data_IF_531481151970
#
_entry.id   IF_531481151970
#
_cell.length_a   1.000
_cell.length_b   1.000
_cell.length_c   1.000
_cell.angle_alpha   90.00
_cell.angle_beta   90.00
_cell.angle_gamma   90.00
#
_symmetry.space_group_name_H-M   'P 1'
#
loop_
_entity.id
_entity.type
_entity.pdbx_description
1 polymer ?
#
# COMPACT_ATOMS: atom_id res chain seq x y z
N UNK A 1 9.07 -1.72 -1.83
CA UNK A 1 9.33 -0.73 -1.97
C UNK A 1 10.37 0.18 -1.56
N UNK A 2 11.48 0.21 -1.43
CA UNK A 2 12.76 1.39 -0.59
C UNK A 2 12.79 2.45 -1.65
N UNK A 3 14.23 3.37 -1.13
CA UNK A 3 14.16 5.06 -1.87
C UNK A 3 14.01 6.08 -0.76
N UNK A 4 14.75 6.75 -0.87
CA UNK A 4 14.86 8.15 0.04
C UNK A 4 13.83 9.05 0.31
N UNK A 5 13.74 10.16 1.52
CA UNK A 5 12.70 11.14 1.54
C UNK A 5 12.54 12.05 0.13
N UNK A 6 11.12 12.24 -0.70
CA UNK A 6 10.99 12.96 -1.27
C UNK A 6 11.11 12.10 -2.78
N UNK A 7 11.29 11.10 -3.05
CA UNK A 7 11.54 9.99 -4.08
C UNK A 7 10.33 9.64 -5.23
N UNK A 8 9.27 9.47 -4.53
CA UNK A 8 7.98 9.35 -4.96
C UNK A 8 7.29 7.81 -4.18
N UNK A 9 7.85 7.45 -3.27
CA UNK A 9 7.46 5.89 -2.75
C UNK A 9 5.73 6.28 -2.54
N UNK A 10 4.99 7.33 -1.96
CA UNK A 10 4.17 7.35 -1.46
C UNK A 10 2.89 7.62 -3.04
N UNK A 11 3.91 8.25 -3.85
CA UNK A 11 3.46 8.74 -5.20
C UNK A 11 3.05 7.24 -6.19
N UNK A 12 4.10 6.63 -5.68
CA UNK A 12 3.57 5.08 -6.44
C UNK A 12 2.45 4.34 -5.62
N UNK A 13 2.34 4.49 -4.69
CA UNK A 13 1.02 3.53 -3.91
C UNK A 13 -0.11 4.36 -4.40
N UNK A 14 0.29 5.56 -4.32
CA UNK A 14 -1.47 6.38 -4.75
C UNK A 14 -1.95 5.94 -5.54
N UNK A 15 -0.92 6.23 -6.64
CA UNK A 15 -0.72 5.97 -8.08
C UNK A 15 -1.68 4.59 -8.58
N UNK A 16 -1.39 3.59 -7.83
CA UNK A 16 -1.59 2.21 -8.05
C UNK A 16 -3.23 2.39 -7.65
N UNK A 17 -3.63 2.45 -6.54
CA UNK A 17 -4.53 2.87 -5.92
C UNK A 17 -5.77 3.48 -6.79
N UNK A 18 -5.11 4.96 -7.26
CA UNK A 18 -6.06 5.43 -8.06
C UNK A 18 -6.01 4.46 -9.47
N UNK A 19 -5.21 4.02 -10.16
CA UNK A 19 -5.36 3.37 -11.23
C UNK A 19 -5.99 2.56 -10.91
N UNK A 20 -6.30 1.23 -10.04
CA UNK A 20 -7.12 0.27 -9.56
C UNK A 20 -8.64 0.99 -9.26
N UNK A 21 -9.08 2.05 -9.45
CA UNK A 21 -10.04 2.63 -8.51
C UNK A 21 -10.89 3.47 -10.48
N UNK A 22 -9.95 3.61 -10.78
CA UNK A 22 -10.33 4.47 -11.81
C UNK A 22 -10.24 3.75 -12.89
N UNK A 23 -9.30 2.97 -13.92
CA UNK A 23 -8.78 2.15 -15.23
C UNK A 23 -9.95 1.17 -14.66
N UNK A 24 -10.95 0.99 -16.02
CA UNK A 24 -11.68 0.01 -16.24
C UNK A 24 -11.04 -0.65 -17.53
N UNK A 25 -10.11 -1.31 -17.21
CA UNK A 25 -9.44 -2.88 -17.67
C UNK A 25 -10.37 -4.38 -17.85
N UNK A 26 -10.84 -3.79 -19.71
CA UNK A 26 -11.62 -4.72 -20.10
C UNK A 26 -10.96 -6.49 -19.92
N UNK A 27 -11.52 -7.41 -20.71
CA UNK A 27 -10.89 -8.82 -20.88
C UNK A 27 -8.94 -8.38 -21.14
N UNK A 28 -8.86 -7.52 -20.82
CA UNK A 28 -7.18 -7.65 -21.65
C UNK A 28 -6.29 -6.69 -20.69
N UNK A 29 -7.20 -7.19 -18.89
CA UNK A 29 -5.84 -6.96 -18.17
C UNK A 29 -4.89 -8.23 -18.34
N UNK A 30 -3.43 -8.40 -18.73
CA UNK A 30 -2.10 -8.50 -18.28
C UNK A 30 -2.28 -9.85 -16.93
N UNK A 31 -1.92 -10.54 -16.59
CA UNK A 31 -2.03 -11.59 -15.26
C UNK A 31 -1.10 -10.57 -14.27
N UNK A 32 -0.45 -9.93 -14.60
CA UNK A 32 0.56 -8.75 -13.55
C UNK A 32 -0.36 -7.39 -13.37
N UNK A 33 -1.43 -7.19 -13.65
CA UNK A 33 -2.02 -6.12 -13.63
C UNK A 33 -2.85 -5.76 -12.23
N UNK A 34 -2.76 -4.54 -11.96
CA UNK A 34 -3.12 -3.78 -10.68
C UNK A 34 -5.09 -4.75 -10.57
N UNK A 35 -5.63 -4.37 -11.62
CA UNK A 35 -7.44 -4.84 -11.16
C UNK A 35 -7.66 -6.59 -10.91
N UNK A 36 -6.38 -6.94 -11.05
CA UNK A 36 -6.68 -9.03 -10.22
C UNK A 36 -6.90 -8.74 -8.73
N UNK A 37 -6.65 -7.47 -8.37
CA UNK A 37 -6.84 -7.47 -6.74
C UNK A 37 -8.59 -7.25 -6.80
N UNK A 38 -9.30 -8.04 -6.05
CA UNK A 38 -10.77 -7.69 -5.48
C UNK A 38 -10.89 -6.40 -5.10
N UNK A 39 -9.74 -6.12 -3.99
CA UNK A 39 -9.42 -5.14 -3.33
C UNK A 39 -8.30 -4.67 -3.40
N UNK A 40 -7.62 -3.24 -2.90
CA UNK A 40 -7.10 -2.67 -2.83
C UNK A 40 -7.20 -1.73 -1.24
N UNK A 41 -6.66 -2.02 -0.46
CA UNK A 41 -6.47 -1.38 1.12
C UNK A 41 -5.01 -0.61 1.11
N UNK A 42 -5.31 0.39 1.12
CA UNK A 42 -4.20 1.86 1.37
C UNK A 42 -4.11 2.57 2.80
N UNK A 43 -2.97 1.99 3.27
CA UNK A 43 -3.14 2.73 4.74
C UNK A 43 -1.33 2.90 4.84
N UNK A 44 -0.95 4.22 5.57
CA UNK A 44 0.07 4.38 6.05
C UNK A 44 0.82 3.33 7.29
N UNK A 45 1.73 3.04 7.58
CA UNK A 45 2.11 2.18 9.18
C UNK A 45 1.43 2.77 9.95
N UNK A 46 2.06 4.20 10.76
CA UNK A 46 0.75 4.91 11.18
C UNK A 46 -0.27 4.46 11.16
N UNK A 47 -1.26 4.47 11.07
CA UNK A 47 -2.29 3.58 10.53
C UNK A 47 -2.83 2.89 10.94
N UNK A 48 -1.98 1.56 11.22
CA UNK A 48 -2.33 0.43 12.25
C UNK A 48 -2.16 0.54 13.24
N UNK A 49 -1.06 1.49 13.70
CA UNK A 49 -0.58 1.67 15.22
C UNK A 49 -1.56 2.20 16.07
N UNK A 50 -2.29 0.69 17.47
CA UNK A 50 -2.48 1.11 18.57
C UNK A 50 -4.33 0.39 18.01
N UNK A 51 -4.03 -0.45 16.40
CA UNK A 51 -5.34 -1.03 16.70
C UNK A 51 -4.59 -2.85 16.51
N UNK A 52 -6.04 -3.28 17.28
CA UNK A 52 -5.65 -4.79 17.33
C UNK A 52 -6.00 -5.97 16.34
N UNK A 53 -6.74 -5.48 14.87
CA UNK A 53 -7.24 -5.59 13.78
C UNK A 53 -7.25 -4.95 12.65
N UNK A 54 -6.85 -5.17 11.25
CA UNK A 54 -6.88 -4.49 10.04
C UNK A 54 -8.72 -4.41 9.85
N UNK A 55 -9.60 -4.94 10.10
CA UNK A 55 -11.21 -4.47 9.59
C UNK A 55 -11.13 -3.07 10.42
N UNK A 56 -11.16 -3.07 11.84
CA UNK A 56 -11.20 -1.91 12.86
C UNK A 56 -10.05 -0.32 12.04
N UNK A 57 -9.16 -0.71 11.59
CA UNK A 57 -8.11 0.23 11.10
C UNK A 57 -8.74 0.77 9.82
N UNK A 58 -9.09 -0.56 8.93
CA UNK A 58 -9.92 0.27 8.03
C UNK A 58 -10.96 0.80 7.49
N UNK A 59 -11.62 0.45 8.52
CA UNK A 59 -13.18 1.19 9.22
C UNK A 59 -12.80 2.59 9.36
N UNK A 60 -12.24 2.47 10.43
CA UNK A 60 -11.65 3.88 10.91
C UNK A 60 -10.77 4.90 9.93
N UNK A 61 -10.17 4.53 9.20
CA UNK A 61 -9.10 5.32 7.87
C UNK A 61 -9.91 5.25 7.07
N UNK A 62 -10.51 4.51 6.45
CA UNK A 62 -10.61 4.41 4.64
C UNK A 62 -12.46 4.77 4.66
N UNK A 63 -13.29 4.46 5.39
CA UNK A 63 -14.88 4.04 5.63
C UNK A 63 -15.51 5.77 6.04
N UNK A 64 -16.74 5.69 5.40
CA UNK A 64 -17.62 7.10 5.66
C UNK A 64 -18.04 6.93 7.27
N UNK A 65 -18.21 7.78 8.17
CA UNK A 65 -18.54 6.94 9.57
C UNK A 65 -19.87 7.09 9.16
N UNK A 66 -20.84 7.34 8.69
CA UNK A 66 -22.05 6.78 8.49
C UNK A 66 -22.47 5.27 7.67
N UNK A 67 -21.11 5.11 7.34
CA UNK A 67 -21.19 3.85 6.39
C UNK A 67 -21.57 2.72 7.44
N UNK A 68 -22.42 2.27 7.16
CA UNK A 68 -22.98 0.94 8.07
C UNK A 68 -22.30 -0.47 7.65
N UNK A 69 -21.42 -0.58 7.43
CA UNK A 69 -20.59 -2.01 7.50
C UNK A 69 -20.06 -2.48 9.03
N UNK A 70 -20.57 -3.59 9.33
CA UNK A 70 -20.17 -4.34 10.24
C UNK A 70 -18.62 -4.86 10.49
N UNK A 71 -17.90 -4.86 11.06
CA UNK A 71 -16.69 -5.39 11.06
C UNK A 71 -16.57 -7.08 10.89
N UNK A 72 -17.30 -7.87 11.32
CA UNK A 72 -17.60 -8.98 10.73
C UNK A 72 -17.58 -9.20 9.17
N UNK A 73 -18.21 -8.18 8.41
CA UNK A 73 -18.64 -8.46 6.59
C UNK A 73 -17.14 -7.72 6.45
N UNK A 74 -16.98 -6.68 7.13
CA UNK A 74 -15.41 -6.50 6.46
C UNK A 74 -14.42 -7.54 6.62
N UNK A 75 -14.27 -8.03 7.30
CA UNK A 75 -13.29 -9.28 7.82
C UNK A 75 -13.37 -10.17 7.02
N UNK A 76 -14.47 -10.61 6.52
CA UNK A 76 -14.90 -11.39 5.85
C UNK A 76 -14.40 -11.56 4.21
N UNK A 77 -14.85 -10.04 3.65
CA UNK A 77 -14.34 -9.34 2.41
C UNK A 77 -12.74 -9.33 2.57
N UNK A 78 -12.36 -8.97 3.26
CA UNK A 78 -10.57 -8.71 3.37
C UNK A 78 -10.12 -10.21 3.46
N UNK A 79 -10.54 -11.07 3.94
CA UNK A 79 -10.34 -12.59 3.88
C UNK A 79 -10.53 -13.50 2.40
N UNK A 80 -11.94 -13.64 1.49
CA UNK A 80 -12.49 -14.38 0.44
C UNK A 80 -11.59 -13.87 -0.55
N UNK A 81 -11.00 -12.46 -0.88
CA UNK A 81 -11.51 -12.03 -1.74
C UNK A 81 -9.29 -12.31 -1.71
N UNK A 82 -9.09 -11.98 -3.33
CA UNK A 82 -7.44 -11.48 -4.10
C UNK A 82 -7.29 -9.99 -3.22
N UNK A 83 -6.46 -9.69 -2.05
CA UNK A 83 -6.22 -8.03 -1.34
C UNK A 83 -5.04 -7.88 -1.71
N UNK A 84 -4.55 -6.98 -2.16
CA UNK A 84 -3.65 -6.17 -1.91
C UNK A 84 -3.14 -5.31 -0.66
N UNK A 85 -2.55 -5.00 0.60
CA UNK A 85 -2.23 -3.99 1.10
C UNK A 85 -1.14 -3.24 0.43
N UNK A 86 -1.69 -1.76 -0.09
CA UNK A 86 -0.40 -0.67 -0.19
C UNK A 86 -0.17 -0.33 1.86
N UNK A 87 1.30 -0.43 2.27
CA UNK A 87 1.20 0.02 3.51
C UNK A 87 2.46 1.13 3.74
N UNK A 88 2.07 2.53 3.02
CA UNK A 88 3.39 3.15 3.16
C UNK A 88 3.83 3.70 4.46
N UNK A 89 4.92 4.28 4.39
CA UNK A 89 5.36 5.22 5.44
C UNK A 89 6.58 3.98 6.40
N UNK A 90 6.37 2.67 6.08
CA UNK A 90 7.18 1.75 7.02
C UNK A 90 8.03 2.16 8.60
N UNK A 91 8.51 3.09 7.97
CA UNK A 91 9.84 4.14 8.81
C UNK A 91 9.00 5.03 9.98
N UNK A 92 7.32 5.47 9.43
CA UNK A 92 6.81 6.31 10.46
C UNK A 92 5.89 5.72 11.45
N UNK A 93 6.00 4.22 11.05
CA UNK A 93 4.90 3.27 11.71
C UNK A 93 5.29 1.92 12.70
N UNK A 94 6.71 1.61 12.33
CA UNK A 94 7.27 0.65 12.46
C UNK A 94 7.48 0.08 13.87
N UNK A 95 7.40 0.85 14.89
CA UNK A 95 8.00 0.69 16.50
C UNK A 95 6.45 0.86 16.80
N UNK A 96 6.59 -0.25 17.93
CA UNK A 96 5.04 -0.91 18.71
C UNK A 96 4.19 -1.10 18.05
N UNK A 97 4.54 -1.72 16.80
CA UNK A 97 3.54 -2.32 15.83
C UNK A 97 2.94 -3.45 15.41
N UNK A 98 2.57 -4.32 16.62
CA UNK A 98 2.42 -5.66 16.50
C UNK A 98 1.81 -5.84 15.34
N UNK A 99 0.43 -5.31 15.42
CA UNK A 99 -0.42 -5.64 14.21
C UNK A 99 0.36 -5.74 12.55
N UNK A 100 1.16 -4.36 12.24
CA UNK A 100 1.70 -4.50 11.00
C UNK A 100 2.82 -5.48 11.19
N UNK A 101 3.73 -5.66 12.17
CA UNK A 101 4.63 -7.05 12.18
C UNK A 101 4.02 -8.43 11.65
N UNK A 102 2.52 -9.03 12.30
CA UNK A 102 2.19 -9.69 11.85
C UNK A 102 1.60 -9.96 10.95
N UNK A 103 0.88 -8.70 9.94
CA UNK A 103 1.03 -8.90 8.40
C UNK A 103 2.14 -9.12 7.33
N UNK A 104 3.10 -8.26 7.87
CA UNK A 104 4.18 -8.53 7.27
C UNK A 104 4.98 -9.68 7.57
N UNK A 105 4.80 -10.94 8.23
CA UNK A 105 5.22 -12.37 8.73
C UNK A 105 3.94 -12.84 8.02
N UNK A 106 2.97 -12.95 7.79
CA UNK A 106 1.97 -13.29 7.07
C UNK A 106 1.42 -14.28 8.24
N UNK A 107 1.29 -13.69 9.24
CA UNK A 107 0.93 -14.45 10.59
C UNK A 107 -0.94 -13.95 10.48
N UNK A 108 -1.44 -12.93 9.89
CA UNK A 108 -2.49 -12.83 9.32
C UNK A 108 -3.00 -12.78 7.98
N UNK A 109 -3.81 -12.25 7.39
CA UNK A 109 -4.24 -12.48 6.37
C UNK A 109 -2.96 -13.30 5.03
N UNK A 110 -2.62 -14.48 5.54
CA UNK A 110 -2.00 -15.53 4.58
C UNK A 110 -2.78 -15.37 3.44
N UNK A 111 -2.13 -14.87 2.61
CA UNK A 111 -1.76 -15.65 0.69
C UNK A 111 -2.34 -13.71 0.39
N UNK A 112 -2.64 -12.77 1.22
CA UNK A 112 -2.64 -11.61 0.53
C UNK A 112 -1.31 -11.17 -0.27
N UNK A 113 -1.91 -10.04 -1.06
CA UNK A 113 0.32 -8.98 -1.67
C UNK A 113 -0.24 -8.28 -0.49
N UNK A 114 1.17 -7.97 0.05
CA UNK A 114 2.05 -6.78 0.40
C UNK A 114 2.77 -6.31 -0.25
N UNK A 115 2.31 -4.46 -0.30
CA UNK A 115 3.78 -3.63 -0.84
C UNK A 115 3.93 -2.63 0.21
N UNK A 116 4.91 -3.03 0.78
CA UNK A 116 5.39 -2.00 1.62
C UNK A 116 6.50 -0.73 1.42
N UNK A 117 6.21 0.43 1.83
CA UNK A 117 7.38 1.48 1.58
C UNK A 117 7.78 1.88 2.35
N UNK A 118 9.33 2.37 2.55
CA UNK A 118 10.39 2.65 3.91
C UNK A 118 11.48 3.34 2.96
N UNK A 119 12.02 3.90 4.20
CA UNK A 119 13.43 4.60 3.60
C UNK A 119 14.30 3.00 3.99
N UNK A 120 15.55 3.76 2.88
CA UNK A 120 16.56 2.66 3.36
C UNK A 120 17.02 2.37 4.63
N UNK A 121 17.22 1.29 5.10
CA UNK A 121 17.85 0.92 6.70
C UNK A 121 17.22 0.84 7.53
N UNK A 122 15.67 1.40 7.27
CA UNK A 122 14.39 1.08 8.32
C UNK A 122 13.64 -0.14 8.32
N UNK A 123 14.01 -0.96 7.11
CA UNK A 123 13.09 -2.04 7.00
C UNK A 123 14.30 -3.16 6.70
N UNK A 124 15.27 -3.12 7.71
CA UNK A 124 16.78 -4.23 7.39
C UNK A 124 16.14 -5.83 7.99
N UNK A 125 15.79 -5.52 8.97
CA UNK A 125 15.17 -6.91 9.56
C UNK A 125 14.33 -7.88 9.10
N UNK A 126 13.29 -6.80 8.10
CA UNK A 126 12.05 -8.09 7.23
C UNK A 126 12.35 -8.06 6.44
N UNK A 127 13.65 -7.58 5.66
CA UNK A 127 13.97 -7.89 4.21
C UNK A 127 13.67 -9.59 3.57
N UNK A 128 14.01 -10.67 4.65
CA UNK A 128 13.67 -11.83 4.25
C UNK A 128 12.01 -12.24 4.09
N UNK A 129 11.78 -11.03 4.62
CA UNK A 129 10.05 -11.81 4.71
C UNK A 129 8.99 -11.06 3.10
N UNK A 130 10.30 -10.78 2.56
CA UNK A 130 9.58 -10.02 1.15
C UNK A 130 10.02 -10.96 0.28
N UNK A 131 9.15 -11.41 -0.90
CA UNK A 131 9.68 -11.87 -1.97
C UNK A 131 10.50 -11.32 -2.92
N UNK A 132 10.60 -9.90 -2.73
CA UNK A 132 11.04 -8.63 -4.20
C UNK A 132 11.55 -7.17 -2.71
N UNK A 133 12.52 -6.84 -3.24
CA UNK A 133 12.68 -5.69 -2.89
C UNK A 133 13.22 -4.66 -4.25
N UNK A 134 12.54 -3.37 -4.47
CA UNK A 134 12.61 -2.50 -5.35
C UNK A 134 13.03 -1.47 -4.68
N UNK A 135 13.98 -0.48 -5.59
CA UNK A 135 14.55 0.75 -5.05
C UNK A 135 13.93 1.52 -5.95
N UNK A 136 13.61 2.90 -5.44
CA UNK A 136 13.21 4.12 -6.31
C UNK A 136 14.21 5.21 -6.01
N UNK A 137 14.77 5.51 -7.12
CA UNK A 137 16.20 6.74 -7.20
C UNK A 137 15.30 8.09 -7.50
N UNK A 138 13.92 8.03 -7.67
CA UNK A 138 13.55 9.32 -8.20
C UNK A 138 13.75 9.48 -9.62
N UNK A 139 13.64 10.68 -10.04
CA UNK A 139 13.61 11.36 -11.48
C UNK A 139 14.59 11.66 -12.05
N UNK A 140 15.59 10.93 -13.02
CA UNK A 140 16.37 11.32 -13.96
C UNK A 140 16.43 12.87 -13.94
N UNK A 141 17.58 13.77 -14.77
CA UNK A 141 17.16 14.92 -15.21
C UNK A 141 16.33 15.32 -16.33
N UNK A 142 16.59 13.92 -17.05
CA UNK A 142 15.35 14.24 -18.44
C UNK A 142 13.69 14.09 -17.61
N UNK A 143 13.69 13.77 -16.99
CA UNK A 143 12.28 13.02 -16.26
C UNK A 143 11.68 14.20 -15.35
N UNK A 144 12.80 15.22 -14.62
CA UNK A 144 12.21 16.41 -14.02
C UNK A 144 12.23 17.41 -14.56
N UNK A 145 12.59 17.63 -15.66
CA UNK A 145 12.36 18.78 -16.63
C UNK A 145 11.58 18.71 -17.24
N UNK A 146 10.96 17.23 -17.59
CA UNK A 146 9.40 16.92 -17.91
C UNK A 146 8.09 17.37 -17.13
N UNK A 147 8.87 17.05 -15.96
CA UNK A 147 7.30 16.90 -14.96
C UNK A 147 7.21 18.52 -14.81
N UNK A 148 8.57 19.33 -14.45
CA UNK A 148 8.72 20.89 -14.25
C UNK A 148 7.50 21.44 -15.59
N UNK A 149 7.61 21.11 -16.96
CA UNK A 149 6.97 21.27 -18.01
C UNK A 149 5.38 21.10 -18.12
N UNK A 150 4.80 20.28 -17.31
CA UNK A 150 3.72 19.54 -17.21
C UNK A 150 2.99 20.98 -16.40
N UNK A 151 3.60 21.62 -15.31
CA UNK A 151 3.21 22.51 -14.32
C UNK A 151 3.35 23.91 -14.78
N UNK A 152 4.47 23.78 -16.10
CA UNK A 152 4.88 25.33 -16.44
C UNK A 152 4.57 26.17 -17.81
N UNK A 153 3.43 25.16 -18.34
CA UNK A 153 2.88 25.75 -18.85
C UNK A 153 1.79 25.88 -18.60
N UNK A 154 1.63 27.64 -18.37
CA UNK A 154 0.83 28.33 -18.10
C UNK A 154 0.20 29.28 -19.48
#
# INVERSE_FOLDING_TARGET
VQGDPGQGKSTLCQALASKWSKEKHGSQCADRCIHRFDLVIYLTAADLKGYEDIPSAVRSHLLAKDLKVSLSALDESLRSGDVLFLIDAYDEGCQENPLLGDLIQGNIFRGATLLLTSRPNYATDMVRCFDQIISIQGFDANQQSDYVRKFATH
#
